data_IF_832731543685
#
_entry.id   IF_832731543685
#
_cell.length_a   1.000
_cell.length_b   1.000
_cell.length_c   1.000
_cell.angle_alpha   90.00
_cell.angle_beta   90.00
_cell.angle_gamma   90.00
#
_symmetry.space_group_name_H-M   'P 1'
#
loop_
_entity.id
_entity.type
_entity.pdbx_description
1 polymer ?
#
# COMPACT_ATOMS: atom_id res chain seq x y z
N UNK A 1 2.35 -13.08 5.40
CA UNK A 1 3.13 -12.43 4.29
C UNK A 1 3.44 -13.44 3.09
N UNK A 2 4.51 -14.75 3.51
CA UNK A 2 5.08 -15.83 3.05
C UNK A 2 3.96 -16.70 2.62
N UNK A 3 3.38 -16.84 3.31
CA UNK A 3 1.95 -17.70 3.08
C UNK A 3 1.30 -16.89 1.72
N UNK A 4 0.87 -15.71 1.91
CA UNK A 4 0.06 -15.07 0.84
C UNK A 4 0.84 -15.19 -0.66
N UNK A 5 1.78 -15.01 -0.58
CA UNK A 5 2.95 -15.03 -1.73
C UNK A 5 2.64 -16.16 -2.60
N UNK A 6 3.05 -17.53 -1.45
CA UNK A 6 2.89 -19.10 -2.39
C UNK A 6 1.53 -19.43 -2.35
N UNK A 7 0.60 -18.51 -2.03
CA UNK A 7 -0.79 -18.77 -2.35
C UNK A 7 -0.87 -18.21 -3.54
N UNK A 8 -0.42 -16.93 -3.99
CA UNK A 8 -1.05 -16.07 -5.02
C UNK A 8 -0.27 -16.90 -6.37
N UNK A 9 0.87 -17.32 -5.72
CA UNK A 9 1.92 -17.74 -7.15
C UNK A 9 1.32 -19.30 -7.70
N UNK A 10 0.60 -19.93 -6.49
CA UNK A 10 -0.49 -21.25 -6.88
C UNK A 10 -1.05 -20.65 -7.68
N UNK A 11 -2.25 -19.37 -7.03
CA UNK A 11 -3.53 -19.13 -7.91
C UNK A 11 -2.85 -18.67 -9.20
N UNK A 12 -2.03 -17.53 -9.47
CA UNK A 12 -1.52 -17.54 -10.55
C UNK A 12 -1.22 -18.53 -12.02
N UNK A 13 -0.65 -19.42 -11.26
CA UNK A 13 0.02 -20.99 -11.85
C UNK A 13 -1.42 -21.90 -12.51
N UNK A 14 -2.42 -21.97 -11.35
CA UNK A 14 -3.43 -22.48 -11.86
C UNK A 14 -4.48 -21.32 -13.02
N UNK A 15 -4.24 -20.04 -13.16
CA UNK A 15 -4.95 -19.00 -13.95
C UNK A 15 -4.58 -19.55 -15.25
N UNK A 16 -3.61 -19.62 -15.40
CA UNK A 16 -2.30 -19.24 -16.75
C UNK A 16 -2.07 -20.70 -16.83
N UNK A 17 -2.52 -21.61 -16.77
CA UNK A 17 -2.59 -23.04 -16.84
C UNK A 17 -1.35 -23.43 -16.92
N UNK A 18 -0.28 -23.13 -16.05
CA UNK A 18 1.64 -23.76 -16.59
C UNK A 18 1.99 -23.23 -15.20
N UNK A 19 2.87 -24.37 -14.92
CA UNK A 19 3.73 -24.47 -13.85
C UNK A 19 4.09 -23.39 -13.24
N UNK A 20 4.49 -23.33 -12.25
CA UNK A 20 5.05 -21.70 -11.83
C UNK A 20 6.40 -21.43 -12.33
N UNK A 21 7.41 -22.09 -12.33
CA UNK A 21 8.45 -22.03 -13.08
C UNK A 21 8.20 -21.16 -14.65
N UNK A 22 7.06 -21.80 -15.19
CA UNK A 22 6.68 -21.16 -17.02
C UNK A 22 5.97 -19.93 -16.77
N UNK A 23 5.72 -19.26 -15.14
CA UNK A 23 4.76 -18.14 -15.32
C UNK A 23 5.24 -17.04 -15.79
N UNK A 24 4.54 -16.06 -16.90
CA UNK A 24 4.91 -14.72 -17.32
C UNK A 24 3.69 -14.05 -16.08
N UNK A 25 4.19 -13.03 -15.10
CA UNK A 25 2.77 -12.18 -14.73
C UNK A 25 2.70 -10.81 -15.24
N UNK A 26 1.73 -10.52 -15.41
CA UNK A 26 2.05 -8.86 -15.94
C UNK A 26 2.39 -8.01 -14.49
N UNK A 27 2.47 -6.69 -14.75
CA UNK A 27 2.95 -5.35 -13.94
C UNK A 27 1.36 -5.85 -12.84
N UNK A 28 0.23 -5.91 -13.20
CA UNK A 28 -0.58 -5.85 -12.58
C UNK A 28 -0.99 -7.27 -11.57
N UNK A 29 -0.89 -8.68 -12.57
CA UNK A 29 -0.31 -9.45 -11.61
C UNK A 29 0.65 -9.72 -10.25
N UNK A 30 1.78 -8.91 -10.85
CA UNK A 30 2.88 -9.02 -10.01
C UNK A 30 2.58 -8.08 -9.04
N UNK A 31 1.84 -6.45 -9.11
CA UNK A 31 1.35 -5.52 -8.06
C UNK A 31 0.49 -6.41 -6.75
N UNK A 32 -0.39 -7.01 -7.20
CA UNK A 32 -1.34 -7.34 -6.92
C UNK A 32 -0.94 -8.92 -5.77
N UNK A 33 0.09 -9.91 -6.40
CA UNK A 33 0.50 -11.39 -5.76
C UNK A 33 1.51 -11.26 -4.70
N UNK A 34 2.50 -10.03 -4.92
CA UNK A 34 3.59 -9.40 -4.09
C UNK A 34 3.99 -8.11 -3.94
N UNK A 35 3.88 -7.52 -4.81
CA UNK A 35 3.86 -5.71 -4.62
C UNK A 35 2.79 -5.00 -3.54
N UNK A 36 2.60 -4.07 -3.53
CA UNK A 36 2.17 -2.83 -3.07
C UNK A 36 1.30 -3.45 -2.34
N UNK A 37 0.37 -3.88 -3.20
CA UNK A 37 -1.77 -4.40 -2.92
C UNK A 37 -1.52 -5.74 -2.37
N UNK A 38 -0.70 -6.55 -2.46
CA UNK A 38 -0.75 -7.83 -1.27
C UNK A 38 -0.37 -7.46 0.33
N UNK A 39 0.88 -6.51 -0.12
CA UNK A 39 1.40 -5.79 1.25
C UNK A 39 0.60 -5.31 1.68
N UNK A 40 -0.22 -4.36 1.97
CA UNK A 40 -1.55 -3.60 1.89
C UNK A 40 -2.52 -4.38 2.80
N UNK A 41 -2.79 -5.58 2.34
CA UNK A 41 -3.54 -6.69 2.78
C UNK A 41 -3.02 -7.11 3.84
N UNK A 42 -1.80 -7.27 4.16
CA UNK A 42 -1.74 -7.93 5.06
C UNK A 42 -0.89 -7.57 6.47
N UNK A 43 -0.68 -6.37 5.76
CA UNK A 43 -0.71 -5.55 6.92
C UNK A 43 -1.80 -5.22 7.56
N UNK A 44 -3.08 -4.81 7.03
CA UNK A 44 -4.01 -4.19 6.93
C UNK A 44 -5.08 -5.52 7.67
N UNK A 45 -4.67 -6.67 7.42
CA UNK A 45 -5.19 -8.14 8.19
C UNK A 45 -4.66 -7.45 9.74
N UNK A 46 -3.73 -7.65 9.74
CA UNK A 46 -2.62 -7.47 11.09
C UNK A 46 -3.40 -5.98 12.15
N UNK A 47 -3.61 -5.27 11.27
CA UNK A 47 -4.73 -4.04 11.90
C UNK A 47 -5.56 -4.47 12.48
N UNK A 48 -6.38 -5.04 11.86
CA UNK A 48 -7.71 -5.78 12.11
C UNK A 48 -7.92 -6.34 13.13
N UNK A 49 -6.79 -7.33 13.76
CA UNK A 49 -6.76 -8.18 14.95
C UNK A 49 -6.38 -7.26 16.16
N UNK A 50 -6.09 -6.06 16.04
CA UNK A 50 -5.91 -4.86 17.13
C UNK A 50 -6.94 -3.87 17.49
N UNK A 51 -7.87 -4.11 16.10
CA UNK A 51 -8.81 -3.19 15.97
C UNK A 51 -9.81 -3.30 14.74
N UNK A 52 -10.91 -4.57 15.45
CA UNK A 52 -11.78 -5.12 14.32
C UNK A 52 -12.88 -4.36 14.01
N UNK A 53 -13.04 -3.34 14.46
CA UNK A 53 -13.75 -2.26 13.91
C UNK A 53 -13.37 -1.95 12.63
N UNK A 54 -12.16 -1.62 11.95
CA UNK A 54 -11.63 -1.63 10.59
C UNK A 54 -12.08 -2.48 9.66
N UNK A 55 -13.14 -2.25 8.71
CA UNK A 55 -13.35 -3.03 7.80
C UNK A 55 -12.95 -3.08 6.46
N UNK A 56 -12.19 -1.65 6.15
CA UNK A 56 -11.87 -1.30 4.78
C UNK A 56 -10.22 -0.92 5.38
N UNK A 57 -9.64 -0.48 3.93
CA UNK A 57 -8.43 0.22 4.15
C UNK A 57 -8.88 2.42 4.23
N UNK A 58 -10.50 2.53 3.67
CA UNK A 58 -10.84 3.93 3.97
C UNK A 58 -10.99 4.18 5.34
N UNK A 59 -11.16 3.02 5.78
CA UNK A 59 -11.73 3.48 7.33
C UNK A 59 -10.33 4.16 8.64
N UNK A 60 -9.23 4.31 7.53
CA UNK A 60 -7.79 5.08 7.92
C UNK A 60 -8.31 6.21 7.08
N UNK A 61 -8.80 6.56 6.15
CA UNK A 61 -8.78 8.00 5.17
C UNK A 61 -9.48 8.87 6.57
N UNK A 62 -8.56 10.34 5.80
CA UNK A 62 -8.92 11.68 6.56
C UNK A 62 -8.67 10.90 8.06
N UNK A 63 -7.17 10.56 8.31
CA UNK A 63 -6.70 10.54 9.82
C UNK A 63 -6.23 11.77 10.23
N UNK A 64 -6.67 12.92 11.15
CA UNK A 64 -6.01 13.86 11.24
C UNK A 64 -5.16 13.95 12.13
N UNK A 65 -4.38 12.53 13.30
CA UNK A 65 -3.72 12.76 13.99
C UNK A 65 -3.11 10.80 13.73
N UNK A 66 -2.04 10.33 13.82
CA UNK A 66 -0.82 9.22 13.90
C UNK A 66 -1.45 8.60 15.23
N UNK A 67 -1.99 7.32 14.57
CA UNK A 67 -2.91 5.90 15.69
C UNK A 67 -1.71 4.83 15.69
N UNK A 68 -1.66 4.54 16.62
CA UNK A 68 -0.63 3.19 17.00
C UNK A 68 -1.65 2.02 17.27
N UNK A 69 -1.18 1.12 16.73
CA UNK A 69 -2.01 -0.44 16.18
C UNK A 69 -0.73 -1.64 16.87
N UNK A 70 -0.88 -2.02 17.96
CA UNK A 70 0.02 -2.86 18.73
C UNK A 70 1.44 -2.09 18.84
N UNK A 71 2.30 -2.36 17.77
CA UNK A 71 3.94 -1.49 17.45
C UNK A 71 3.93 -0.81 16.30
N UNK A 72 2.84 -1.21 15.57
CA UNK A 72 2.41 -0.44 14.02
C UNK A 72 1.82 0.77 14.41
N UNK A 73 2.81 2.37 13.93
CA UNK A 73 2.41 3.09 13.92
C UNK A 73 1.66 3.72 12.15
N UNK A 74 0.47 4.34 12.41
CA UNK A 74 -0.07 4.56 11.20
C UNK A 74 -0.04 6.14 11.47
N UNK A 75 0.62 6.78 10.23
CA UNK A 75 1.01 8.24 9.95
C UNK A 75 -0.63 8.80 9.13
N UNK A 76 -0.59 10.15 9.54
CA UNK A 76 -1.39 10.32 8.26
C UNK A 76 -1.32 10.96 7.31
N UNK A 77 -1.85 11.30 6.06
CA UNK A 77 -1.24 11.64 4.68
C UNK A 77 -0.98 12.91 4.72
N UNK A 78 -0.11 13.80 5.23
CA UNK A 78 0.80 14.58 5.32
C UNK A 78 2.21 14.08 5.94
N UNK A 79 1.56 13.27 7.76
CA UNK A 79 2.98 12.62 8.08
C UNK A 79 3.55 11.84 6.91
N UNK A 80 3.55 11.12 6.07
CA UNK A 80 4.03 10.21 5.66
C UNK A 80 4.19 10.85 3.84
N UNK A 81 2.87 11.19 3.43
CA UNK A 81 2.58 11.68 2.00
C UNK A 81 2.97 12.75 1.58
N UNK A 82 3.45 14.01 2.32
CA UNK A 82 3.46 15.16 1.89
C UNK A 82 4.05 15.38 1.05
N UNK A 83 4.06 16.75 -0.37
CA UNK A 83 4.59 16.86 -1.30
C UNK A 83 4.02 15.59 -2.48
N UNK A 84 3.35 15.15 -2.23
CA UNK A 84 2.46 14.09 -2.97
C UNK A 84 1.63 15.13 -4.12
N UNK A 85 1.28 14.61 -5.29
CA UNK A 85 0.02 15.55 -5.94
C UNK A 85 -1.07 14.98 -5.91
N UNK A 86 -1.24 14.32 -5.32
CA UNK A 86 -2.27 13.08 -4.82
C UNK A 86 -2.98 12.88 -3.69
N UNK A 87 -4.41 11.97 -3.63
CA UNK A 87 -4.44 11.84 -1.97
C UNK A 87 -4.68 12.78 -1.09
N UNK A 88 -4.83 14.56 -1.63
CA UNK A 88 -5.04 15.32 -0.95
C UNK A 88 -3.74 15.87 0.39
N UNK A 89 -2.53 15.28 0.29
CA UNK A 89 -1.35 15.64 0.90
C UNK A 89 -1.33 17.01 0.49
N UNK A 90 -0.83 17.72 1.50
CA UNK A 90 -0.27 19.14 1.47
C UNK A 90 0.85 18.92 0.47
N UNK A 91 0.45 20.01 -0.60
CA UNK A 91 1.66 20.04 -2.06
C UNK A 91 2.01 22.03 -2.29
N UNK A 92 1.57 22.54 -1.71
CA UNK A 92 1.78 23.81 -2.10
C UNK A 92 3.03 24.88 -1.48
N UNK A 93 4.22 24.24 -1.22
CA UNK A 93 5.32 24.12 -0.91
C UNK A 93 5.48 24.85 0.55
N UNK A 94 4.47 25.05 1.61
CA UNK A 94 4.45 24.95 3.06
C UNK A 94 4.83 23.17 3.22
N UNK A 95 5.11 23.25 4.75
CA UNK A 95 5.49 22.53 5.24
C UNK A 95 4.30 21.53 6.59
N UNK A 96 3.76 21.58 6.67
CA UNK A 96 3.18 20.82 7.80
C UNK A 96 3.40 20.05 8.92
N UNK A 97 2.99 20.73 10.41
CA UNK A 97 4.09 20.10 11.38
C UNK A 97 4.06 18.69 11.54
N UNK A 98 2.96 17.77 11.19
CA UNK A 98 2.90 16.38 11.19
C UNK A 98 4.23 15.98 10.46
N UNK A 99 4.67 16.98 9.23
CA UNK A 99 5.44 16.01 8.13
C UNK A 99 6.54 15.36 8.69
N UNK A 100 6.88 14.26 8.51
CA UNK A 100 8.20 13.60 8.77
C UNK A 100 8.77 13.19 7.41
N UNK A 101 7.87 13.16 6.40
CA UNK A 101 8.95 12.61 5.10
C UNK A 101 8.02 13.68 3.88
N UNK A 102 9.04 14.23 2.97
CA UNK A 102 9.14 15.03 2.19
C UNK A 102 9.26 13.78 0.77
N UNK A 103 7.90 14.00 -0.31
CA UNK A 103 8.06 13.65 -1.65
C UNK A 103 8.60 14.07 -2.77
N UNK A 104 9.30 13.77 -3.60
CA UNK A 104 10.11 14.51 -4.79
C UNK A 104 9.39 13.98 -5.63
N UNK A 105 8.67 13.68 -6.01
CA UNK A 105 8.29 12.89 -7.32
C UNK A 105 8.56 13.76 -8.03
N UNK A 106 9.85 12.74 -9.14
CA UNK A 106 10.23 13.34 -10.27
C UNK A 106 9.97 12.14 -10.99
N UNK A 107 8.99 11.36 -10.86
CA UNK A 107 8.78 9.88 -12.01
C UNK A 107 8.44 10.43 -13.82
N UNK A 108 9.20 9.67 -14.51
CA UNK A 108 9.17 9.88 -15.56
C UNK A 108 8.36 8.02 -15.79
N UNK A 109 8.31 7.47 -15.60
CA UNK A 109 8.35 6.30 -15.60
C UNK A 109 6.77 5.82 -15.69
N UNK A 110 5.92 6.69 -15.46
CA UNK A 110 4.62 6.23 -16.69
C UNK A 110 4.12 7.51 -17.80
N UNK A 111 3.76 6.77 -18.47
CA UNK A 111 4.18 7.62 -19.46
C UNK A 111 2.73 8.66 -19.58
N UNK A 112 2.52 9.73 -20.15
CA UNK A 112 1.42 10.86 -19.74
C UNK A 112 0.32 10.26 -20.77
N UNK A 113 -0.51 9.71 -20.19
CA UNK A 113 -1.52 9.58 -21.28
C UNK A 113 -2.05 11.32 -21.58
#
# INVERSE_FOLDING_TARGET
MIKHVLQSMENLSRNHNVPVDQLKPDSFEVMNSTGPAAWTDVVFDQLQEYDPTLKTTKDLSFMTEPKLYGDRLILTVDGFGMGQVHSHSTNDGSIPDAALIKHRFQGSWRDVQ
#
